data_IF_267656795929
#
_entry.id   IF_267656795929
#
_cell.length_a   1.000
_cell.length_b   1.000
_cell.length_c   1.000
_cell.angle_alpha   90.00
_cell.angle_beta   90.00
_cell.angle_gamma   90.00
#
_symmetry.space_group_name_H-M   'P 1'
#
loop_
_entity.id
_entity.type
_entity.pdbx_description
1 polymer ?
#
# COMPACT_ATOMS: atom_id res chain seq x y z
N UNK A 1 1.03 -12.85 -50.94
CA UNK A 1 1.30 -13.72 -50.28
C UNK A 1 1.76 -13.48 -48.80
N UNK A 2 2.57 -12.14 -48.64
CA UNK A 2 3.17 -12.08 -47.25
C UNK A 2 2.16 -11.45 -46.63
N UNK A 3 1.20 -10.20 -46.92
CA UNK A 3 0.49 -9.65 -45.73
C UNK A 3 -0.45 -10.62 -45.05
N UNK A 4 -0.82 -11.67 -45.73
CA UNK A 4 -1.85 -12.99 -45.42
C UNK A 4 -0.80 -13.74 -44.16
N UNK A 5 0.39 -13.40 -44.23
CA UNK A 5 1.15 -14.28 -43.27
C UNK A 5 1.52 -13.53 -41.88
N UNK A 6 2.10 -12.23 -42.07
CA UNK A 6 1.96 -10.86 -41.00
C UNK A 6 0.53 -11.14 -39.97
N UNK A 7 -0.42 -11.07 -41.11
CA UNK A 7 -1.78 -10.99 -40.29
C UNK A 7 -2.07 -11.95 -39.08
N UNK A 8 -1.66 -13.41 -39.74
CA UNK A 8 -1.82 -14.37 -39.00
C UNK A 8 -1.08 -14.64 -38.01
N UNK A 9 0.07 -14.50 -38.11
CA UNK A 9 1.27 -14.41 -36.71
C UNK A 9 0.83 -13.21 -36.05
N UNK A 10 0.97 -11.68 -36.34
CA UNK A 10 0.47 -10.71 -35.97
C UNK A 10 -0.80 -10.82 -34.63
N UNK A 11 -2.32 -11.87 -34.73
CA UNK A 11 -2.75 -12.41 -34.01
C UNK A 11 -2.51 -13.38 -32.95
N UNK A 12 -2.03 -14.18 -33.37
CA UNK A 12 -1.62 -15.47 -31.99
C UNK A 12 -0.35 -14.51 -30.87
N UNK A 13 0.40 -13.32 -31.30
CA UNK A 13 0.78 -12.71 -30.08
C UNK A 13 0.05 -11.83 -29.62
N UNK A 14 -1.12 -10.80 -30.19
CA UNK A 14 -1.42 -10.37 -28.81
C UNK A 14 -2.48 -11.04 -28.58
N UNK A 15 -3.17 -12.08 -28.70
CA UNK A 15 -4.28 -12.77 -28.15
C UNK A 15 -3.61 -13.21 -26.82
N UNK A 16 -2.18 -13.85 -26.89
CA UNK A 16 -1.76 -14.94 -25.35
C UNK A 16 -1.53 -13.59 -24.30
N UNK A 17 -0.81 -12.83 -24.66
CA UNK A 17 -0.92 -11.30 -23.82
C UNK A 17 -2.18 -10.67 -23.29
N UNK A 18 -3.47 -10.95 -23.86
CA UNK A 18 -4.84 -10.50 -23.38
C UNK A 18 -4.97 -11.47 -22.78
N UNK A 19 -5.22 -12.73 -23.16
CA UNK A 19 -5.82 -13.65 -22.23
C UNK A 19 -4.80 -14.34 -20.82
N UNK A 20 -3.16 -13.92 -20.98
CA UNK A 20 -2.67 -13.72 -19.52
C UNK A 20 -3.05 -12.40 -18.77
N UNK A 21 -2.52 -11.45 -19.75
CA UNK A 21 -3.64 -10.18 -18.38
C UNK A 21 -4.87 -10.58 -17.62
N UNK A 22 -6.04 -11.10 -18.57
CA UNK A 22 -7.35 -11.95 -17.85
C UNK A 22 -7.19 -12.42 -17.05
N UNK A 23 -6.17 -13.54 -17.73
CA UNK A 23 -5.91 -14.69 -16.04
C UNK A 23 -5.54 -14.08 -14.97
N UNK A 24 -4.17 -13.19 -15.28
CA UNK A 24 -3.73 -12.34 -13.85
C UNK A 24 -4.85 -11.47 -13.14
N UNK A 25 -5.36 -10.70 -14.38
CA UNK A 25 -6.73 -9.84 -13.44
C UNK A 25 -7.49 -10.91 -12.41
N UNK A 26 -7.97 -11.83 -12.91
CA UNK A 26 -9.02 -12.73 -12.52
C UNK A 26 -8.61 -13.23 -11.01
N UNK A 27 -6.95 -13.75 -11.18
CA UNK A 27 -6.10 -14.23 -10.10
C UNK A 27 -5.90 -13.32 -9.20
N UNK A 28 -5.94 -12.18 -9.68
CA UNK A 28 -5.61 -10.82 -8.50
C UNK A 28 -7.17 -11.01 -7.67
N UNK A 29 -8.26 -10.75 -8.20
CA UNK A 29 -8.94 -10.84 -8.09
C UNK A 29 -9.86 -11.63 -7.28
N UNK A 30 -9.11 -13.22 -7.45
CA UNK A 30 -9.54 -14.44 -6.37
C UNK A 30 -8.58 -14.03 -5.61
N UNK A 31 -7.36 -13.51 -5.27
CA UNK A 31 -6.79 -13.24 -4.43
C UNK A 31 -7.45 -12.26 -3.17
N UNK A 32 -7.74 -11.62 -3.64
CA UNK A 32 -8.61 -9.68 -3.06
C UNK A 32 -9.65 -10.67 -2.34
N UNK A 33 -10.50 -11.52 -2.88
CA UNK A 33 -11.58 -12.53 -2.35
C UNK A 33 -11.62 -13.17 -1.12
N UNK A 34 -10.48 -13.37 -0.58
CA UNK A 34 -9.95 -14.16 0.55
C UNK A 34 -9.65 -13.20 1.92
N UNK A 35 -9.60 -12.38 1.19
CA UNK A 35 -9.16 -10.97 2.77
C UNK A 35 -10.66 -10.11 2.80
N UNK A 36 -11.53 -10.76 2.15
CA UNK A 36 -13.08 -10.14 1.56
C UNK A 36 -13.45 -9.49 2.95
N UNK A 37 -13.27 -9.72 4.28
CA UNK A 37 -14.11 -8.91 5.45
C UNK A 37 -13.53 -7.70 5.91
N UNK A 38 -12.16 -6.91 5.56
CA UNK A 38 -11.40 -6.41 6.09
C UNK A 38 -11.02 -5.13 4.72
N UNK A 39 -10.82 -5.70 3.69
CA UNK A 39 -10.60 -4.82 2.55
C UNK A 39 -10.93 -3.64 2.26
N UNK A 40 -12.21 -3.29 2.12
CA UNK A 40 -12.78 -2.33 2.31
C UNK A 40 -12.61 -1.40 2.75
N UNK A 41 -12.32 -1.24 4.26
CA UNK A 41 -12.06 -0.54 5.39
C UNK A 41 -10.80 -0.20 5.18
N UNK A 42 -10.03 -1.27 5.10
CA UNK A 42 -8.41 -0.89 4.79
C UNK A 42 -8.32 0.00 2.96
N UNK A 43 -8.53 -0.05 2.10
CA UNK A 43 -9.03 0.92 0.77
C UNK A 43 -9.31 2.20 1.15
N UNK A 44 -10.34 2.40 1.79
CA UNK A 44 -10.63 3.68 2.66
C UNK A 44 -9.94 4.55 3.36
N UNK A 45 -9.19 4.02 4.00
CA UNK A 45 -7.86 4.37 5.08
C UNK A 45 -7.08 4.62 4.34
N UNK A 46 -6.70 3.76 3.23
CA UNK A 46 -5.21 4.03 2.15
C UNK A 46 -5.58 5.51 1.31
N UNK A 47 -6.96 5.57 1.17
CA UNK A 47 -7.52 6.58 0.23
C UNK A 47 -7.13 7.93 0.84
N UNK A 48 -7.51 7.73 2.57
CA UNK A 48 -7.55 8.67 3.45
C UNK A 48 -6.35 9.56 3.95
N UNK A 49 -5.20 8.80 3.86
CA UNK A 49 -4.01 9.02 4.56
C UNK A 49 -3.11 9.06 3.04
N UNK A 50 -3.26 8.54 2.10
CA UNK A 50 -2.50 8.67 1.21
C UNK A 50 -0.99 7.84 0.88
N UNK A 51 -1.39 6.73 2.02
CA UNK A 51 0.05 6.20 2.19
C UNK A 51 -0.52 4.49 2.91
N UNK A 52 0.17 3.15 2.26
CA UNK A 52 0.09 2.11 2.67
C UNK A 52 0.48 1.64 3.91
N UNK A 53 -0.04 0.79 4.85
CA UNK A 53 0.75 0.22 6.17
C UNK A 53 2.15 0.23 5.84
N UNK A 54 2.07 -0.80 4.79
CA UNK A 54 3.78 -1.38 4.21
C UNK A 54 4.86 -0.17 4.32
N UNK A 55 4.41 1.07 3.45
CA UNK A 55 5.13 2.16 3.40
C UNK A 55 5.23 2.81 4.99
N UNK A 56 3.72 2.84 5.54
CA UNK A 56 4.09 3.83 6.68
C UNK A 56 5.26 2.93 8.01
N UNK A 57 5.37 1.44 7.81
CA UNK A 57 5.91 0.76 8.57
C UNK A 57 7.61 0.71 8.07
N UNK A 58 7.69 1.35 7.05
CA UNK A 58 8.97 1.56 6.34
C UNK A 58 9.76 3.00 7.11
N UNK A 59 8.26 4.12 6.48
CA UNK A 59 8.55 5.27 6.99
C UNK A 59 9.32 5.24 8.64
N UNK A 60 8.27 4.39 9.39
CA UNK A 60 8.56 4.33 10.94
C UNK A 60 9.76 3.62 11.53
N UNK A 61 10.64 2.60 10.59
CA UNK A 61 11.16 1.47 10.60
C UNK A 61 11.08 0.81 11.54
N UNK A 62 9.63 -0.05 11.59
CA UNK A 62 8.60 -0.72 12.53
C UNK A 62 8.36 -1.96 11.82
N UNK A 63 8.98 -2.75 12.40
CA UNK A 63 8.18 -4.54 11.53
C UNK A 63 6.94 -4.40 11.98
N UNK A 64 6.01 -5.23 11.00
CA UNK A 64 4.60 -5.87 11.17
C UNK A 64 4.54 -6.15 12.06
N UNK A 65 5.04 -7.60 12.39
CA UNK A 65 5.20 -8.32 13.47
C UNK A 65 4.44 -7.85 15.16
N UNK A 66 5.25 -6.74 14.96
CA UNK A 66 5.88 -5.70 16.32
C UNK A 66 5.12 -4.78 16.31
N UNK A 67 3.91 -4.21 15.61
CA UNK A 67 3.01 -3.37 15.59
C UNK A 67 2.64 -2.52 16.85
N UNK A 68 3.21 -1.88 17.62
CA UNK A 68 2.55 -1.79 19.00
C UNK A 68 2.71 0.07 19.05
N UNK A 69 1.85 0.12 19.99
CA UNK A 69 1.58 1.80 19.89
C UNK A 69 2.52 2.60 20.28
N UNK A 70 2.98 2.44 21.25
CA UNK A 70 4.40 2.74 22.01
C UNK A 70 5.44 3.12 21.06
N UNK A 71 5.82 1.98 20.26
CA UNK A 71 6.78 2.05 19.21
C UNK A 71 6.80 2.87 18.07
N UNK A 72 5.68 2.89 17.40
CA UNK A 72 4.84 3.85 17.11
C UNK A 72 5.25 5.70 17.31
N UNK A 73 4.79 5.51 18.55
CA UNK A 73 4.51 7.41 18.87
C UNK A 73 6.42 7.89 19.15
N UNK A 74 7.15 7.07 19.71
CA UNK A 74 8.73 6.54 20.02
C UNK A 74 9.27 7.12 18.22
N UNK A 75 8.95 5.79 17.58
CA UNK A 75 9.53 6.27 16.18
C UNK A 75 9.10 7.68 15.40
N UNK A 76 7.81 8.10 15.60
CA UNK A 76 7.29 9.49 14.82
C UNK A 76 8.28 10.42 15.39
N UNK A 77 7.74 10.53 16.95
CA UNK A 77 9.10 11.68 17.60
C UNK A 77 10.11 12.09 17.15
N UNK A 78 10.90 10.95 16.98
CA UNK A 78 12.48 11.17 16.57
C UNK A 78 12.62 11.50 15.20
N UNK A 79 11.55 10.94 14.19
CA UNK A 79 11.78 11.28 12.86
C UNK A 79 11.07 12.31 12.64
N UNK A 80 9.93 12.86 13.05
CA UNK A 80 9.52 14.09 13.28
C UNK A 80 9.89 15.84 13.33
N UNK A 81 10.99 15.27 14.69
CA UNK A 81 12.43 16.32 15.02
C UNK A 81 13.36 16.52 14.41
N UNK A 82 13.69 15.19 13.75
CA UNK A 82 14.87 15.26 12.60
C UNK A 82 14.42 16.05 11.43
N UNK A 83 13.47 15.53 11.21
CA UNK A 83 12.61 16.59 9.65
C UNK A 83 12.23 17.71 9.87
N UNK A 84 12.96 18.00 11.26
CA UNK A 84 11.75 19.44 11.06
C UNK A 84 12.68 20.74 10.10
N UNK A 85 11.33 20.99 9.58
CA UNK A 85 11.76 22.29 8.54
C UNK A 85 12.52 23.54 8.90
N UNK A 86 12.21 23.89 10.76
CA UNK A 86 13.13 25.07 11.16
C UNK A 86 14.15 24.65 11.38
N UNK A 87 14.59 23.54 11.38
CA UNK A 87 16.15 22.84 11.51
C UNK A 87 16.94 22.57 10.35
N UNK A 88 16.70 22.84 9.09
CA UNK A 88 16.50 22.26 7.65
C UNK A 88 16.26 21.07 6.85
N UNK A 89 15.25 20.70 8.13
CA UNK A 89 14.54 19.27 7.69
C UNK A 89 13.37 19.64 5.89
N UNK A 90 12.67 18.81 5.89
CA UNK A 90 12.02 18.65 4.78
C UNK A 90 10.75 19.03 5.54
N UNK A 91 9.81 19.75 4.73
CA UNK A 91 8.21 20.01 5.23
C UNK A 91 7.26 18.44 4.82
N UNK A 92 7.99 18.06 3.13
CA UNK A 92 7.69 17.20 2.54
C UNK A 92 7.73 15.34 3.15
N UNK A 93 9.20 15.39 3.49
CA UNK A 93 9.42 13.91 4.48
C UNK A 93 8.44 14.14 6.33
N UNK A 94 8.43 15.31 6.61
CA UNK A 94 7.63 15.72 8.16
C UNK A 94 6.49 15.40 8.15
N UNK A 95 5.96 15.84 7.06
CA UNK A 95 4.41 15.35 6.61
C UNK A 95 4.05 14.07 5.90
N UNK A 96 5.07 13.39 5.91
CA UNK A 96 5.17 11.81 5.12
C UNK A 96 5.25 11.02 6.53
N UNK A 97 6.37 11.20 7.53
CA UNK A 97 6.25 10.87 8.77
C UNK A 97 4.78 10.99 9.30
N UNK A 98 4.02 12.08 9.45
CA UNK A 98 2.83 12.23 10.22
C UNK A 98 1.56 11.20 9.68
N UNK A 99 1.72 11.44 8.30
CA UNK A 99 0.81 10.56 7.46
C UNK A 99 1.01 8.89 8.08
N UNK A 100 2.41 8.48 8.06
CA UNK A 100 2.46 7.44 8.58
C UNK A 100 1.93 7.01 9.84
N UNK A 101 2.47 7.30 10.79
CA UNK A 101 1.76 7.60 12.21
C UNK A 101 0.02 7.53 12.13
N UNK A 102 -0.16 8.49 11.42
CA UNK A 102 -2.12 8.58 11.15
C UNK A 102 -2.27 7.03 10.99
N UNK A 103 -1.91 6.43 9.48
CA UNK A 103 -2.01 5.41 8.57
C UNK A 103 -1.98 4.20 10.08
N UNK A 104 -0.89 3.83 10.69
CA UNK A 104 -0.73 3.30 11.88
C UNK A 104 -1.46 2.90 13.28
N UNK A 105 -1.92 4.37 13.84
CA UNK A 105 -3.01 4.73 14.58
C UNK A 105 -4.30 3.67 14.14
N UNK A 106 -4.80 4.52 13.23
CA UNK A 106 -5.75 3.65 12.67
C UNK A 106 -6.16 2.01 12.20
N UNK A 107 -4.82 1.57 12.05
CA UNK A 107 -4.88 0.08 11.89
C UNK A 107 -4.88 -0.66 12.78
N UNK A 108 -3.86 0.39 14.67
CA UNK A 108 -4.38 -0.34 15.37
C UNK A 108 -5.92 -0.14 16.32
N UNK A 109 -6.47 1.26 16.13
CA UNK A 109 -7.71 1.07 16.14
C UNK A 109 -8.65 0.26 15.80
N UNK A 110 -8.38 -0.08 14.33
CA UNK A 110 -9.90 -1.09 13.90
C UNK A 110 -9.43 -2.41 14.22
N UNK A 111 -7.96 -2.74 14.15
CA UNK A 111 -8.05 -3.92 14.74
C UNK A 111 -8.40 -3.95 16.24
N UNK A 112 -8.74 -3.15 17.34
CA UNK A 112 -8.79 -3.62 18.50
C UNK A 112 -10.64 -3.33 18.63
N UNK A 113 -10.86 -2.94 17.65
CA UNK A 113 -12.53 -2.68 17.57
C UNK A 113 -12.83 -3.86 16.86
N UNK A 114 -12.42 -4.57 15.63
CA UNK A 114 -13.01 -6.08 15.68
C UNK A 114 -12.43 -7.30 16.42
N UNK A 115 -11.42 -6.86 17.76
CA UNK A 115 -11.75 -7.72 18.74
C UNK A 115 -12.45 -7.60 19.70
N UNK A 116 -13.25 -6.63 19.70
CA UNK A 116 -14.51 -6.21 20.91
C UNK A 116 -16.00 -7.39 20.25
#
# INVERSE_FOLDING_TARGET
>A
RIIAQVVIVGTQVFGRAFVQAWKQAAANSARVSQESSGSAVKDAITKQTGITIEESCQILNIKKPELKLEDVLARHKAMFEANDPAKGGSFYIQSKVLRAKERLEMELSTAKAEAE
#
